data_IF_707538390050
#
_entry.id   IF_707538390050
#
_cell.length_a   1.000
_cell.length_b   1.000
_cell.length_c   1.000
_cell.angle_alpha   90.00
_cell.angle_beta   90.00
_cell.angle_gamma   90.00
#
_symmetry.space_group_name_H-M   'P 1'
#
loop_
_entity.id
_entity.type
_entity.pdbx_description
1 polymer ?
#
# COMPACT_ATOMS: atom_id res chain seq x y z
N UNK A 1 -1.74 23.98 8.90
CA UNK A 1 -1.77 22.83 8.54
C UNK A 1 -3.38 22.48 9.76
N UNK A 2 -4.50 22.06 9.20
CA UNK A 2 -5.24 21.88 9.80
C UNK A 2 -5.56 20.18 9.79
N UNK A 3 -6.83 19.96 10.68
CA UNK A 3 -7.01 18.68 11.47
C UNK A 3 -6.86 17.65 10.12
N UNK A 4 -7.65 18.23 9.28
CA UNK A 4 -8.05 16.98 7.81
C UNK A 4 -6.43 17.01 7.30
N UNK A 5 -5.30 17.88 7.42
CA UNK A 5 -3.85 17.29 7.05
C UNK A 5 -3.27 16.67 7.99
N UNK A 6 -3.46 16.80 9.06
CA UNK A 6 -2.76 15.72 10.14
C UNK A 6 -3.82 14.74 10.02
N UNK A 7 -4.47 14.41 9.68
CA UNK A 7 -5.13 13.22 9.37
C UNK A 7 -4.91 12.03 8.41
N UNK A 8 -4.70 13.13 7.39
CA UNK A 8 -4.48 12.63 5.77
C UNK A 8 -2.78 12.24 5.91
N UNK A 9 -2.06 12.87 6.98
CA UNK A 9 -0.94 12.37 7.45
C UNK A 9 -0.54 11.20 7.94
N UNK A 10 -1.68 11.33 8.77
CA UNK A 10 -1.38 9.99 9.74
C UNK A 10 -2.07 8.65 8.83
N UNK A 11 -2.94 8.54 8.46
CA UNK A 11 -3.03 7.44 7.36
C UNK A 11 -1.90 7.43 6.22
N UNK A 12 -1.00 8.32 5.86
CA UNK A 12 0.14 7.97 5.11
C UNK A 12 0.99 6.70 6.37
N UNK A 13 1.29 7.72 7.51
CA UNK A 13 2.12 7.10 8.39
C UNK A 13 1.52 5.56 8.49
N UNK A 14 0.63 5.21 8.62
CA UNK A 14 -0.55 4.19 9.07
C UNK A 14 0.13 2.94 7.76
N UNK A 15 0.26 3.69 6.52
CA UNK A 15 0.65 2.66 5.38
C UNK A 15 2.18 2.53 5.45
N UNK A 16 3.11 3.21 5.48
CA UNK A 16 4.09 3.27 5.89
C UNK A 16 4.10 1.88 6.47
N UNK A 17 3.61 2.13 8.31
CA UNK A 17 4.05 1.00 8.94
C UNK A 17 3.69 -0.29 8.62
N UNK A 18 2.54 -0.36 8.28
CA UNK A 18 2.14 -2.06 7.06
C UNK A 18 3.03 -2.21 6.25
N UNK A 19 3.82 -1.02 5.42
CA UNK A 19 4.64 -1.63 4.28
C UNK A 19 6.13 -2.35 5.48
N UNK A 20 6.14 -1.36 6.42
CA UNK A 20 7.63 -2.08 7.39
C UNK A 20 7.21 -3.48 7.81
N UNK A 21 6.53 -3.14 8.49
CA UNK A 21 5.71 -5.10 8.60
C UNK A 21 5.72 -6.04 7.73
N UNK A 22 5.47 -5.57 6.65
CA UNK A 22 4.96 -6.28 5.38
C UNK A 22 6.95 -6.92 4.67
N UNK A 23 8.11 -5.80 5.14
CA UNK A 23 9.71 -5.63 4.95
C UNK A 23 9.74 -7.01 5.45
N UNK A 24 9.56 -6.94 7.00
CA UNK A 24 10.16 -7.85 7.72
C UNK A 24 9.86 -9.17 8.09
N UNK A 25 8.64 -9.32 7.36
CA UNK A 25 7.75 -10.69 7.88
C UNK A 25 8.51 -11.55 7.26
N UNK A 26 8.76 -12.55 7.69
CA UNK A 26 8.95 -14.09 6.68
C UNK A 26 7.69 -14.96 6.56
N UNK A 27 5.89 -14.47 7.04
CA UNK A 27 5.10 -14.65 6.36
C UNK A 27 4.73 -14.49 4.81
N UNK A 28 4.19 -15.55 3.99
CA UNK A 28 4.04 -14.91 2.51
C UNK A 28 2.79 -14.16 2.96
N UNK A 29 2.60 -12.66 2.90
CA UNK A 29 1.75 -11.69 3.46
C UNK A 29 1.06 -11.17 2.05
N UNK A 30 -0.65 -11.07 1.56
CA UNK A 30 -0.89 -10.48 0.30
C UNK A 30 -1.54 -9.10 0.82
N UNK A 31 -1.81 -8.63 0.14
CA UNK A 31 -2.80 -7.14 0.34
C UNK A 31 -3.84 -7.00 0.85
N UNK A 32 -4.18 -8.32 0.40
CA UNK A 32 -5.74 -9.18 0.55
C UNK A 32 -5.96 -10.15 1.80
N UNK A 33 -6.75 -9.18 2.54
CA UNK A 33 -7.39 -10.18 3.97
C UNK A 33 -8.04 -11.77 3.05
N UNK A 34 -7.26 -12.85 3.30
CA UNK A 34 -7.81 -13.86 3.02
C UNK A 34 -8.63 -14.45 1.68
N UNK A 35 -9.34 -13.79 0.27
CA UNK A 35 -9.62 -14.45 -0.16
C UNK A 35 -9.68 -14.95 -1.27
N UNK A 36 -8.53 -15.77 -1.28
CA UNK A 36 -7.39 -17.35 -1.81
C UNK A 36 -6.54 -17.65 -1.23
N UNK A 37 -6.53 -18.59 -0.35
CA UNK A 37 -5.21 -19.08 0.63
C UNK A 37 -4.25 -19.75 0.09
N UNK A 38 -4.75 -20.10 -1.42
CA UNK A 38 -4.28 -21.31 -2.11
C UNK A 38 -2.74 -20.19 -2.94
N UNK A 39 -3.45 -18.94 -3.31
CA UNK A 39 -2.48 -17.91 -3.28
C UNK A 39 -1.00 -17.85 -2.27
N UNK A 40 -1.26 -17.43 -1.47
CA UNK A 40 -0.16 -17.54 -0.51
C UNK A 40 1.01 -18.47 -0.38
N UNK A 41 0.52 -19.77 -0.67
CA UNK A 41 1.08 -21.21 -0.84
C UNK A 41 2.01 -21.25 -2.10
N UNK A 42 1.54 -20.23 -3.06
CA UNK A 42 2.36 -20.16 -4.38
C UNK A 42 3.18 -18.85 -5.03
N UNK A 43 3.70 -18.43 -3.59
CA UNK A 43 4.88 -17.61 -3.54
C UNK A 43 5.94 -18.23 -3.57
N UNK A 44 6.50 -17.69 -4.91
CA UNK A 44 7.97 -18.90 -5.07
C UNK A 44 9.44 -18.30 -3.95
N UNK A 45 8.82 -16.84 -4.14
CA UNK A 45 10.19 -16.21 -2.98
C UNK A 45 9.70 -15.13 -2.61
N UNK A 46 9.24 -15.34 -0.92
CA UNK A 46 8.47 -14.85 -0.07
C UNK A 46 9.04 -13.52 -0.10
N UNK A 47 10.23 -13.53 0.52
CA UNK A 47 11.56 -12.01 0.85
C UNK A 47 10.96 -10.98 -0.33
N UNK A 48 11.58 -11.43 -1.38
CA UNK A 48 11.32 -10.81 -2.84
C UNK A 48 10.07 -10.00 -2.39
N UNK A 49 8.94 -10.83 -2.71
CA UNK A 49 7.46 -10.42 -2.99
C UNK A 49 7.16 -9.76 -1.66
N UNK A 50 7.60 -9.55 -0.44
CA UNK A 50 7.26 -9.28 0.45
C UNK A 50 7.87 -7.84 0.71
N UNK A 51 9.10 -7.67 0.09
CA UNK A 51 10.28 -6.27 -0.02
C UNK A 51 9.25 -5.56 -1.32
N UNK A 52 9.19 -6.14 -2.48
CA UNK A 52 8.46 -5.69 -3.40
C UNK A 52 6.68 -4.65 -3.33
N UNK A 53 6.25 -5.42 -2.20
CA UNK A 53 4.76 -5.14 -1.44
C UNK A 53 5.13 -4.10 -0.86
N UNK A 54 6.26 -4.01 0.26
CA UNK A 54 6.51 -3.25 1.57
C UNK A 54 6.89 -1.41 0.35
N UNK A 55 7.60 -2.21 -0.77
CA UNK A 55 7.77 -0.37 -1.39
C UNK A 55 6.68 -0.03 -2.25
N UNK A 56 5.67 -1.01 -2.95
CA UNK A 56 4.62 0.08 -3.10
C UNK A 56 3.62 0.40 -2.01
N UNK A 57 3.46 0.15 -0.88
CA UNK A 57 3.04 0.46 0.47
C UNK A 57 3.53 1.43 0.97
N UNK A 58 5.05 1.65 1.11
CA UNK A 58 5.80 3.12 0.97
C UNK A 58 5.50 3.97 0.29
N UNK A 59 5.79 3.92 -1.38
CA UNK A 59 5.30 5.12 -2.27
C UNK A 59 4.00 5.20 -2.10
N UNK A 60 2.82 4.62 -1.95
CA UNK A 60 1.41 4.83 -1.93
C UNK A 60 1.27 5.54 -0.47
N UNK A 61 1.75 5.32 0.69
CA UNK A 61 1.60 6.08 2.19
C UNK A 61 2.28 7.68 2.71
N UNK A 62 3.58 7.30 1.00
CA UNK A 62 4.65 8.61 1.01
C UNK A 62 3.33 9.54 0.18
N UNK A 63 2.51 9.12 -0.76
CA UNK A 63 1.73 10.13 -1.57
C UNK A 63 0.75 10.78 -0.66
N UNK A 64 -0.36 9.97 0.49
CA UNK A 64 -0.84 10.65 1.83
C UNK A 64 0.11 11.83 1.83
N UNK A 65 1.51 11.28 2.48
CA UNK A 65 2.24 12.70 3.45
C UNK A 65 2.15 13.56 2.41
N UNK A 66 2.42 13.58 1.30
CA UNK A 66 2.81 14.55 0.41
C UNK A 66 2.16 15.29 0.52
N UNK A 67 0.48 14.67 0.10
CA UNK A 67 -0.98 15.66 0.24
C UNK A 67 -1.28 16.35 1.66
N UNK A 68 -1.23 15.50 2.37
CA UNK A 68 -1.28 16.31 3.73
C UNK A 68 -0.36 17.64 4.14
N UNK A 69 0.88 17.69 3.47
CA UNK A 69 1.94 18.58 3.44
C UNK A 69 1.51 19.59 2.41
N UNK A 70 1.46 19.48 1.30
CA UNK A 70 1.61 20.28 0.18
C UNK A 70 -0.02 20.95 -0.06
N UNK A 71 -1.54 20.51 0.08
CA UNK A 71 -2.61 20.58 0.14
C UNK A 71 -3.19 21.64 1.15
N UNK A 72 -3.72 22.76 0.87
CA UNK A 72 -4.55 23.42 1.73
C UNK A 72 -6.22 22.93 2.50
N UNK A 73 -6.46 23.31 3.39
CA UNK A 73 -7.93 22.19 4.37
C UNK A 73 -9.12 22.13 3.00
N UNK A 74 -9.26 23.17 2.30
CA UNK A 74 -10.02 23.02 1.36
C UNK A 74 -10.23 21.86 0.07
N UNK A 75 -9.24 21.80 -0.52
CA UNK A 75 -8.76 20.80 -1.27
C UNK A 75 -7.89 19.50 -0.73
N UNK A 76 -7.47 19.53 0.32
CA UNK A 76 -6.79 17.74 0.98
C UNK A 76 -7.39 16.59 0.90
N UNK A 77 -9.11 16.77 1.77
CA UNK A 77 -9.82 15.76 2.13
C UNK A 77 -10.60 15.12 0.41
N UNK A 78 -10.33 16.11 -0.79
CA UNK A 78 -11.20 15.69 -1.61
C UNK A 78 -10.22 15.04 -2.55
N UNK A 79 -8.93 15.62 -2.16
CA UNK A 79 -7.64 15.05 -3.25
C UNK A 79 -7.40 13.28 -2.02
N UNK A 80 -7.10 13.25 -1.09
CA UNK A 80 -7.50 12.07 -0.50
C UNK A 80 -8.01 10.97 -0.62
N UNK A 81 -9.55 11.69 -0.70
CA UNK A 81 -10.53 10.65 -1.71
C UNK A 81 -10.49 10.24 -2.56
N UNK A 82 -9.72 10.98 -3.30
CA UNK A 82 -9.51 10.43 -4.92
C UNK A 82 -8.30 9.09 -4.53
N UNK A 83 -7.24 9.43 -3.78
CA UNK A 83 -6.13 8.77 -3.85
C UNK A 83 -6.47 7.32 -2.61
N UNK A 84 -7.33 7.45 -1.98
CA UNK A 84 -7.90 6.22 -0.91
C UNK A 84 -8.56 5.36 -1.65
N UNK A 85 -9.46 5.54 -2.72
CA UNK A 85 -10.44 5.05 -3.18
C UNK A 85 -10.17 4.52 -4.65
N UNK A 86 -10.04 5.84 -5.33
CA UNK A 86 -9.02 5.08 -7.08
C UNK A 86 -7.75 4.67 -6.98
N UNK A 87 -7.17 5.43 -5.88
CA UNK A 87 -5.47 4.80 -5.62
C UNK A 87 -5.26 3.75 -5.27
N UNK A 88 -6.26 3.06 -4.79
CA UNK A 88 -6.52 1.52 -3.78
C UNK A 88 -6.86 0.95 -5.16
N UNK A 89 -7.89 1.18 -6.41
CA UNK A 89 -7.43 0.00 -7.20
C UNK A 89 -5.90 0.21 -8.01
N UNK A 90 -5.42 1.06 -8.30
CA UNK A 90 -4.22 1.48 -8.64
C UNK A 90 -3.18 0.46 -8.29
N UNK A 91 -3.07 0.58 -7.11
CA UNK A 91 -2.36 -0.61 -5.80
C UNK A 91 -2.50 -1.91 -6.34
N UNK A 92 -3.61 -2.30 -6.23
CA UNK A 92 -4.24 -3.22 -6.07
C UNK A 92 -3.67 -3.84 -7.60
N UNK A 93 -4.06 -3.09 -8.46
CA UNK A 93 -3.79 -3.48 -10.01
C UNK A 93 -2.24 -4.05 -10.14
N UNK A 94 -1.22 -2.96 -9.84
CA UNK A 94 -0.15 -3.14 -9.66
C UNK A 94 0.48 -4.54 -9.09
N UNK A 95 -0.29 -4.65 -8.05
CA UNK A 95 0.18 -5.99 -7.33
C UNK A 95 0.14 -6.89 -8.01
N UNK A 96 -1.33 -7.41 -8.48
CA UNK A 96 -1.66 -7.84 -9.36
C UNK A 96 -0.75 -8.58 -10.75
N UNK A 97 -1.27 -7.44 -11.19
CA UNK A 97 -0.13 -7.82 -13.16
C UNK A 97 1.05 -7.83 -12.21
N UNK A 98 1.91 -6.93 -11.55
CA UNK A 98 3.29 -6.83 -11.60
C UNK A 98 3.79 -7.99 -10.23
N UNK A 99 3.68 -7.16 -9.42
CA UNK A 99 4.40 -8.22 -8.16
C UNK A 99 3.74 -10.05 -8.07
N UNK A 100 2.66 -10.16 -7.98
CA UNK A 100 1.85 -11.21 -7.87
C UNK A 100 2.65 -12.34 -8.88
N UNK A 101 1.85 -11.71 -10.57
CA UNK A 101 2.34 -12.98 -11.71
C UNK A 101 3.88 -12.90 -11.42
N UNK A 102 5.01 -12.09 -11.26
CA UNK A 102 6.28 -12.44 -10.81
C UNK A 102 6.61 -13.12 -10.10
N UNK A 103 5.90 -13.01 -8.83
CA UNK A 103 6.61 -14.44 -7.89
C UNK A 103 5.65 -15.18 -7.29
N UNK A 104 4.52 -15.76 -8.65
CA UNK A 104 3.48 -16.83 -8.16
C UNK A 104 4.48 -18.01 -9.28
N UNK A 105 4.15 -19.12 -8.67
CA UNK A 105 4.61 -20.29 -9.33
C UNK A 105 3.77 -20.10 -10.16
N UNK A 106 4.54 -21.10 -11.41
CA UNK A 106 3.51 -21.20 -12.90
C UNK A 106 3.17 -22.46 -12.28
#
# INVERSE_FOLDING_TARGET
MTTENYLVIIIGFVVIATGIYHYLSQKPLTIYHNIRPILAKNITDVAKHNHATALLLFIYGLIFILEGVIFDQTVVLHIAIFTAVPGMFVVMAIYEFFIRRKYSKR
#
